data_IF_822542052353
#
_entry.id   IF_822542052353
#
_cell.length_a   1.000
_cell.length_b   1.000
_cell.length_c   1.000
_cell.angle_alpha   90.00
_cell.angle_beta   90.00
_cell.angle_gamma   90.00
#
_symmetry.space_group_name_H-M   'P 1'
#
loop_
_entity.id
_entity.type
_entity.pdbx_description
1 polymer ?
#
# COMPACT_ATOMS: atom_id res chain seq x y z
N UNK A 1 10.42 -10.57 -50.80
CA UNK A 1 10.65 -9.73 -49.39
C UNK A 1 10.59 -10.21 -48.20
N UNK A 2 11.78 -11.10 -47.88
CA UNK A 2 12.01 -12.42 -46.54
C UNK A 2 11.85 -11.73 -45.34
N UNK A 3 11.14 -11.99 -44.49
CA UNK A 3 11.87 -12.82 -43.58
C UNK A 3 11.15 -12.68 -42.28
N UNK A 4 10.48 -13.70 -42.10
CA UNK A 4 10.04 -14.31 -40.18
C UNK A 4 11.49 -13.83 -39.32
N UNK A 5 10.88 -13.14 -38.60
CA UNK A 5 12.02 -13.47 -37.31
C UNK A 5 10.71 -13.11 -36.17
N UNK A 6 9.99 -14.23 -35.69
CA UNK A 6 9.78 -14.52 -34.11
C UNK A 6 10.61 -14.47 -33.38
N UNK A 7 10.60 -13.15 -32.31
CA UNK A 7 11.41 -13.14 -31.32
C UNK A 7 10.53 -13.92 -30.49
N UNK A 8 11.33 -15.01 -30.05
CA UNK A 8 10.83 -15.80 -29.01
C UNK A 8 11.02 -14.87 -27.35
N UNK A 9 10.47 -14.35 -26.91
CA UNK A 9 10.76 -14.01 -25.65
C UNK A 9 11.30 -15.03 -24.59
N UNK A 10 12.31 -15.30 -23.66
CA UNK A 10 12.58 -16.12 -22.51
C UNK A 10 11.51 -15.75 -21.35
N UNK A 11 10.69 -17.18 -21.15
CA UNK A 11 10.20 -16.94 -19.83
C UNK A 11 11.11 -16.84 -18.51
N UNK A 12 11.37 -16.04 -17.28
CA UNK A 12 11.75 -16.65 -16.10
C UNK A 12 11.00 -17.47 -15.69
N UNK A 13 10.78 -18.53 -15.66
CA UNK A 13 10.14 -19.24 -14.43
C UNK A 13 11.58 -20.37 -14.06
N UNK A 14 11.69 -19.33 -12.49
CA UNK A 14 12.32 -19.87 -11.17
C UNK A 14 11.97 -18.73 -10.13
N UNK A 15 11.56 -19.11 -9.12
CA UNK A 15 11.93 -20.47 -7.97
C UNK A 15 12.50 -20.12 -6.52
N UNK A 16 11.79 -19.49 -6.04
CA UNK A 16 11.64 -19.50 -4.53
C UNK A 16 10.52 -19.99 -3.43
N UNK A 17 11.15 -21.25 -2.92
CA UNK A 17 10.04 -21.48 -1.75
C UNK A 17 10.07 -20.81 -0.49
N UNK A 18 9.08 -21.40 0.07
CA UNK A 18 9.03 -21.71 2.19
C UNK A 18 7.70 -20.59 1.93
N UNK A 19 6.87 -20.63 2.13
CA UNK A 19 6.22 -21.19 3.62
C UNK A 19 6.08 -19.99 5.09
N UNK A 20 5.11 -19.79 6.04
CA UNK A 20 4.55 -18.80 6.72
C UNK A 20 4.43 -17.37 6.16
N UNK A 21 3.05 -17.33 7.30
CA UNK A 21 2.44 -17.62 8.45
C UNK A 21 0.60 -17.37 8.34
N UNK A 22 -0.39 -18.51 8.44
CA UNK A 22 -0.98 -18.18 9.50
C UNK A 22 -1.07 -17.45 10.19
N UNK A 23 -1.30 -16.33 10.45
CA UNK A 23 -1.96 -16.05 12.29
C UNK A 23 -2.71 -15.18 12.07
N UNK A 24 -4.00 -16.08 12.37
CA UNK A 24 -5.38 -15.47 13.22
C UNK A 24 -4.55 -16.44 14.40
N UNK A 25 -4.10 -15.70 15.18
CA UNK A 25 -4.47 -16.18 16.56
C UNK A 25 -3.72 -14.85 17.61
N UNK A 26 -3.91 -13.94 18.08
CA UNK A 26 -4.04 -13.60 19.74
C UNK A 26 -2.79 -13.11 20.05
N UNK A 27 -2.08 -12.07 19.74
CA UNK A 27 -0.89 -11.45 20.59
C UNK A 27 -1.84 -10.04 21.12
N UNK A 28 -2.77 -10.25 22.34
CA UNK A 28 -3.16 -9.29 23.31
C UNK A 28 -2.90 -8.43 22.42
N UNK A 29 -4.22 -7.39 22.52
CA UNK A 29 -4.67 -6.10 22.76
C UNK A 29 -3.62 -4.49 22.37
N UNK A 30 -2.72 -5.19 21.19
CA UNK A 30 -2.75 -3.63 20.01
C UNK A 30 -3.15 -3.97 18.89
N UNK A 31 -4.52 -3.24 18.48
CA UNK A 31 -4.52 -3.12 17.11
C UNK A 31 -3.11 -3.05 15.72
N UNK A 32 -3.10 -4.04 15.02
CA UNK A 32 -2.02 -2.99 14.38
C UNK A 32 -2.40 -1.75 13.70
N UNK A 33 -0.88 -1.07 12.94
CA UNK A 33 -1.46 0.40 12.73
C UNK A 33 -2.48 0.61 11.44
N UNK A 34 -2.79 -0.71 10.82
CA UNK A 34 -3.04 -0.20 9.40
C UNK A 34 -4.78 -0.43 9.93
N UNK A 35 -5.01 -0.92 11.10
CA UNK A 35 -6.65 -1.42 11.50
C UNK A 35 -7.12 -0.11 12.42
N UNK A 36 -6.26 0.88 12.48
CA UNK A 36 -7.10 1.82 13.50
C UNK A 36 -7.55 3.29 12.47
N UNK A 37 -7.02 3.56 11.59
CA UNK A 37 -7.29 4.15 10.79
C UNK A 37 -7.32 4.29 9.44
N UNK A 38 -8.38 3.34 9.71
CA UNK A 38 -8.60 2.58 8.08
C UNK A 38 -9.17 3.87 6.70
N UNK A 39 -10.67 4.24 7.61
CA UNK A 39 -11.20 5.57 6.85
C UNK A 39 -10.22 6.81 6.49
N UNK A 40 -9.19 7.35 7.19
CA UNK A 40 -8.49 7.77 6.58
C UNK A 40 -7.43 7.82 5.81
N UNK A 41 -7.13 6.37 6.30
CA UNK A 41 -5.94 6.16 5.10
C UNK A 41 -6.59 5.59 3.93
N UNK A 42 -7.74 5.22 3.85
CA UNK A 42 -8.70 4.78 2.33
C UNK A 42 -8.97 5.94 1.66
N UNK A 43 -9.25 7.03 1.98
CA UNK A 43 -9.43 8.77 1.61
C UNK A 43 -8.28 9.35 1.14
N UNK A 44 -6.95 9.02 1.72
CA UNK A 44 -5.70 9.76 1.74
C UNK A 44 -5.28 9.02 0.51
N UNK A 45 -5.22 7.60 0.18
CA UNK A 45 -4.59 7.15 -0.76
C UNK A 45 -5.81 6.82 -2.14
N UNK A 46 -6.74 7.00 -2.09
CA UNK A 46 -7.65 7.32 -3.13
C UNK A 46 -7.42 8.53 -3.37
N UNK A 47 -7.59 10.11 -2.58
CA UNK A 47 -7.17 11.31 -2.91
C UNK A 47 -5.31 11.28 -3.97
N UNK A 48 -4.52 10.50 -3.01
CA UNK A 48 -2.95 10.22 -3.50
C UNK A 48 -3.07 9.36 -4.80
N UNK A 49 -4.50 8.80 -5.16
CA UNK A 49 -4.32 7.91 -6.49
C UNK A 49 -5.12 8.74 -7.56
N UNK A 50 -5.79 9.38 -7.30
CA UNK A 50 -7.22 9.87 -8.32
C UNK A 50 -7.09 11.30 -8.67
N UNK A 51 -6.24 12.04 -7.47
CA UNK A 51 -5.71 13.52 -7.60
C UNK A 51 -5.38 13.75 -8.91
N UNK A 52 -5.94 15.08 -9.76
CA UNK A 52 -5.38 15.10 -10.70
C UNK A 52 -4.26 16.52 -10.93
N UNK A 53 -4.24 16.97 -9.79
CA UNK A 53 -3.36 17.95 -9.34
C UNK A 53 -1.97 17.82 -9.94
N UNK A 54 -1.02 18.91 -10.07
CA UNK A 54 0.40 19.11 -10.34
C UNK A 54 1.27 18.26 -9.13
N UNK A 55 0.69 18.50 -8.36
CA UNK A 55 1.39 18.16 -6.47
C UNK A 55 0.46 17.43 -5.87
N UNK A 56 0.06 16.00 -5.82
CA UNK A 56 -0.95 15.35 -5.36
C UNK A 56 -0.56 15.39 -3.97
N UNK A 57 0.73 15.46 -3.43
CA UNK A 57 1.02 15.19 -2.37
C UNK A 57 0.67 16.55 -1.61
N UNK A 58 1.07 17.71 -2.33
CA UNK A 58 0.63 18.96 -1.74
C UNK A 58 -1.32 19.18 -1.98
N UNK A 59 -1.91 18.51 -2.35
CA UNK A 59 -3.44 18.45 -2.57
C UNK A 59 -3.98 17.68 -1.21
N UNK A 60 -3.61 16.70 -1.23
CA UNK A 60 -3.64 15.25 -0.15
C UNK A 60 -3.08 16.03 1.15
N UNK A 61 -2.79 16.81 1.26
CA UNK A 61 -1.89 17.01 2.61
C UNK A 61 -2.74 16.91 3.69
N UNK A 62 -3.83 17.42 3.91
CA UNK A 62 -4.98 17.81 4.72
C UNK A 62 -5.39 16.32 4.97
N UNK A 63 -5.30 15.55 4.30
CA UNK A 63 -6.20 14.22 4.20
C UNK A 63 -4.74 13.32 5.08
N UNK A 64 -3.50 13.80 4.73
CA UNK A 64 -2.40 13.01 5.53
C UNK A 64 -1.94 13.52 7.09
N UNK A 65 -2.75 15.07 6.91
CA UNK A 65 -2.90 15.11 8.67
C UNK A 65 -3.61 14.87 8.96
N UNK A 66 -4.94 14.20 8.71
CA UNK A 66 -6.07 13.48 9.77
C UNK A 66 -5.32 12.00 9.62
N UNK A 67 -4.98 11.18 8.33
CA UNK A 67 -4.66 9.74 9.03
C UNK A 67 -3.33 10.31 10.38
N UNK A 68 -2.24 11.40 10.07
CA UNK A 68 -1.10 11.10 11.28
C UNK A 68 -2.21 11.13 12.39
N UNK A 69 -2.80 12.35 12.65
CA UNK A 69 -3.91 12.40 13.74
C UNK A 69 -4.54 11.44 14.88
N UNK A 70 -4.91 10.96 13.71
CA UNK A 70 -5.71 9.62 14.06
C UNK A 70 -4.49 8.85 14.53
N UNK A 71 -3.25 8.60 13.86
CA UNK A 71 -2.43 7.54 14.97
C UNK A 71 -1.81 7.92 15.88
N UNK A 72 -1.62 9.16 15.76
CA UNK A 72 -1.09 9.66 17.45
C UNK A 72 -2.35 9.51 18.07
N UNK A 73 -3.17 9.64 18.12
CA UNK A 73 -4.59 9.26 19.34
C UNK A 73 -4.29 8.21 19.55
N UNK A 74 -4.03 7.04 18.78
CA UNK A 74 -3.56 5.64 19.63
C UNK A 74 -2.15 5.32 19.65
N UNK A 75 -1.19 6.47 20.22
CA UNK A 75 0.21 6.16 20.65
C UNK A 75 1.00 5.60 19.52
N UNK A 76 0.69 5.66 17.80
CA UNK A 76 1.59 5.27 16.77
C UNK A 76 2.22 6.87 16.09
N UNK A 77 3.06 7.09 16.17
CA UNK A 77 4.33 8.06 14.90
C UNK A 77 4.52 7.38 13.66
N UNK A 78 4.27 8.61 13.28
CA UNK A 78 4.29 7.94 11.48
C UNK A 78 4.76 9.14 10.76
#
# INVERSE_FOLDING_TARGET
MDARTAATLPTPAAGAPAAAATDASSASSKPKPCCVCKDEKSRRDECMLFSNAKDPAADCKSLVDQYKTCMLGYGFKV
#
